data_IF_570274666287
#
_entry.id   IF_570274666287
#
_cell.length_a   1.000
_cell.length_b   1.000
_cell.length_c   1.000
_cell.angle_alpha   90.00
_cell.angle_beta   90.00
_cell.angle_gamma   90.00
#
_symmetry.space_group_name_H-M   'P 1'
#
loop_
_entity.id
_entity.type
_entity.pdbx_description
1 polymer ?
#
# COMPACT_ATOMS: atom_id res chain seq x y z
N UNK A 1 -46.86 27.48 75.81
CA UNK A 1 -46.64 28.85 74.35
C UNK A 1 -45.07 28.81 74.11
N UNK A 2 -45.27 28.41 73.01
CA UNK A 2 -43.80 27.97 72.65
C UNK A 2 -43.81 28.89 71.46
N UNK A 3 -42.95 29.60 71.44
CA UNK A 3 -43.03 31.06 70.45
C UNK A 3 -41.75 30.66 69.10
N UNK A 4 -42.33 30.05 68.08
CA UNK A 4 -41.18 29.53 67.08
C UNK A 4 -40.82 31.03 65.99
N UNK A 5 -39.28 30.99 66.27
CA UNK A 5 -38.74 32.47 65.83
C UNK A 5 -38.37 31.70 64.22
N UNK A 6 -39.05 32.94 63.04
CA UNK A 6 -38.63 32.16 61.81
C UNK A 6 -37.40 32.50 61.48
N UNK A 7 -36.73 31.78 60.47
CA UNK A 7 -35.38 32.28 60.21
C UNK A 7 -36.06 32.81 58.91
N UNK A 8 -35.01 34.02 58.81
CA UNK A 8 -34.93 34.69 57.36
C UNK A 8 -34.32 34.54 56.37
N UNK A 9 -34.90 34.20 54.72
CA UNK A 9 -34.47 34.18 53.85
C UNK A 9 -33.00 34.49 53.66
N UNK A 10 -32.31 33.51 52.93
CA UNK A 10 -30.71 34.16 53.04
C UNK A 10 -30.56 35.00 51.04
N UNK A 11 -29.43 35.40 51.14
CA UNK A 11 -30.23 36.16 49.66
C UNK A 11 -29.41 34.86 48.81
N UNK A 12 -30.15 34.60 47.92
CA UNK A 12 -29.46 34.32 46.74
C UNK A 12 -28.32 34.87 45.56
N UNK A 13 -26.72 33.92 46.11
CA UNK A 13 -25.60 35.28 45.56
C UNK A 13 -25.29 33.90 44.11
N UNK A 14 -26.67 33.98 43.26
CA UNK A 14 -26.49 33.09 42.06
C UNK A 14 -25.27 33.94 41.22
N UNK A 15 -24.34 32.97 40.76
CA UNK A 15 -22.70 33.13 40.37
C UNK A 15 -23.24 34.57 39.09
N UNK A 16 -22.40 34.95 38.90
CA UNK A 16 -22.87 36.05 37.14
C UNK A 16 -22.61 35.47 35.94
N UNK A 17 -23.79 35.39 35.32
CA UNK A 17 -23.95 34.93 33.98
C UNK A 17 -22.55 35.44 33.10
N UNK A 18 -21.35 34.21 33.47
CA UNK A 18 -20.23 34.27 32.43
C UNK A 18 -20.71 34.31 30.72
N UNK A 19 -20.82 35.51 30.54
CA UNK A 19 -21.10 36.11 28.53
C UNK A 19 -20.64 34.97 28.28
N UNK A 20 -20.33 33.55 27.79
CA UNK A 20 -20.16 33.08 26.45
C UNK A 20 -20.35 32.89 25.58
N UNK A 21 -20.00 33.80 25.18
CA UNK A 21 -19.67 33.99 23.98
C UNK A 21 -20.05 32.78 23.09
N UNK A 22 -21.11 32.46 22.10
CA UNK A 22 -20.47 31.28 21.24
C UNK A 22 -19.61 31.57 20.28
N UNK A 23 -18.69 30.48 20.52
CA UNK A 23 -17.93 29.79 20.00
C UNK A 23 -18.29 29.14 18.46
N UNK A 24 -18.74 30.07 17.60
CA UNK A 24 -19.19 29.40 16.13
C UNK A 24 -17.84 28.41 16.06
N UNK A 25 -18.82 26.80 16.57
CA UNK A 25 -17.98 25.62 16.33
C UNK A 25 -18.00 25.38 15.12
N UNK A 26 -16.80 26.40 14.33
CA UNK A 26 -16.52 25.76 12.94
C UNK A 26 -16.50 24.44 12.26
N UNK A 27 -16.66 23.61 13.16
CA UNK A 27 -17.43 21.87 12.77
C UNK A 27 -18.80 21.86 12.49
N UNK A 28 -19.39 22.78 13.04
CA UNK A 28 -21.03 23.05 12.76
C UNK A 28 -21.64 23.63 11.34
N UNK A 29 -20.49 24.60 11.22
CA UNK A 29 -20.67 25.59 9.59
C UNK A 29 -20.51 24.22 8.57
N UNK A 30 -21.30 24.46 7.69
CA UNK A 30 -21.72 23.35 6.74
C UNK A 30 -20.13 23.46 5.95
N UNK A 31 -19.30 24.91 5.50
CA UNK A 31 -18.05 24.89 5.02
C UNK A 31 -16.82 24.47 5.89
N UNK A 32 -16.99 24.28 7.24
CA UNK A 32 -16.43 23.36 7.95
C UNK A 32 -16.28 21.88 7.87
N UNK A 33 -17.71 21.57 7.49
CA UNK A 33 -17.50 19.92 7.01
C UNK A 33 -17.08 19.72 5.47
N UNK A 34 -17.62 20.94 4.46
CA UNK A 34 -17.07 20.58 3.30
C UNK A 34 -15.27 21.01 3.20
N UNK A 35 -14.92 21.53 3.90
CA UNK A 35 -13.35 21.66 4.28
C UNK A 35 -12.87 20.40 5.10
N UNK A 36 -13.32 19.71 5.51
CA UNK A 36 -12.62 18.53 6.26
C UNK A 36 -12.53 17.53 5.44
N UNK A 37 -13.72 17.61 4.47
CA UNK A 37 -13.98 16.14 3.77
C UNK A 37 -12.93 16.43 2.43
N UNK A 38 -12.79 17.55 1.98
CA UNK A 38 -11.61 18.05 1.24
C UNK A 38 -10.01 17.87 1.11
N UNK A 39 -10.15 18.32 3.10
CA UNK A 39 -8.78 17.69 3.36
C UNK A 39 -8.37 16.14 3.55
N UNK A 40 -9.31 15.58 3.82
CA UNK A 40 -9.18 14.11 3.80
C UNK A 40 -9.08 13.71 2.25
N UNK A 41 -10.16 13.93 1.96
CA UNK A 41 -10.06 13.33 0.45
C UNK A 41 -8.39 13.24 -0.43
N UNK A 42 -7.87 15.30 -0.41
CA UNK A 42 -6.68 14.97 -0.84
C UNK A 42 -5.63 14.53 0.06
N UNK A 43 -5.71 13.99 0.91
CA UNK A 43 -4.95 13.30 1.89
C UNK A 43 -5.10 11.65 1.77
N UNK A 44 -5.19 11.30 1.28
CA UNK A 44 -6.30 10.08 1.18
C UNK A 44 -5.55 9.94 -0.63
N UNK A 45 -5.88 10.77 -1.49
CA UNK A 45 -4.84 10.72 -2.86
C UNK A 45 -3.83 10.87 -2.56
N UNK A 46 -2.96 11.62 -1.70
CA UNK A 46 -1.75 11.63 -1.51
C UNK A 46 -1.15 10.57 -0.96
N UNK A 47 -1.75 9.94 -0.13
CA UNK A 47 -1.43 8.59 0.66
C UNK A 47 -1.36 7.29 -0.54
N UNK A 48 -2.84 7.59 -1.64
CA UNK A 48 -2.23 6.49 -2.04
C UNK A 48 -1.13 6.76 -3.17
N UNK A 49 -1.01 8.16 -3.54
CA UNK A 49 0.18 8.17 -4.78
C UNK A 49 1.51 7.59 -4.12
N UNK A 50 2.17 7.93 -2.89
CA UNK A 50 2.82 7.74 -2.23
C UNK A 50 3.00 5.79 -1.89
N UNK A 51 1.95 5.12 -1.91
CA UNK A 51 1.53 3.42 -1.79
C UNK A 51 2.13 3.33 -3.23
N UNK A 52 1.61 4.05 -3.87
CA UNK A 52 1.67 3.16 -5.71
C UNK A 52 3.15 3.62 -6.31
N UNK A 53 3.86 4.56 -5.96
CA UNK A 53 5.11 5.18 -6.73
C UNK A 53 6.17 4.80 -6.07
N UNK A 54 5.95 3.62 -4.87
CA UNK A 54 7.46 3.12 -4.26
C UNK A 54 7.69 1.77 -4.58
N UNK A 55 7.11 1.49 -5.77
CA UNK A 55 7.61 0.14 -5.95
C UNK A 55 8.35 0.43 -7.64
N UNK A 56 8.92 0.51 -7.60
CA UNK A 56 9.90 0.13 -9.35
C UNK A 56 10.35 -1.15 -9.37
N UNK A 57 9.26 -2.06 -9.13
CA UNK A 57 9.11 -3.46 -9.24
C UNK A 57 9.31 -3.54 -10.61
N UNK A 58 10.62 -4.55 -10.47
CA UNK A 58 10.62 -5.07 -12.11
C UNK A 58 10.06 -5.56 -13.28
N UNK A 59 9.55 -4.94 -14.16
CA UNK A 59 8.68 -5.70 -15.17
C UNK A 59 8.84 -6.93 -15.51
N UNK A 60 8.02 -7.53 -16.00
CA UNK A 60 8.11 -9.16 -16.44
C UNK A 60 9.20 -9.54 -17.92
N UNK A 61 9.30 -8.10 -18.61
CA UNK A 61 9.99 -8.00 -19.48
C UNK A 61 11.55 -8.29 -19.29
N UNK A 62 11.53 -7.31 -18.18
CA UNK A 62 13.00 -6.72 -17.49
C UNK A 62 13.87 -8.21 -16.91
N UNK A 63 12.75 -9.05 -16.04
CA UNK A 63 13.17 -10.27 -15.66
C UNK A 63 13.77 -11.39 -16.39
N UNK A 64 13.14 -11.02 -17.64
CA UNK A 64 13.07 -11.86 -18.71
C UNK A 64 14.33 -11.68 -18.97
N UNK A 65 15.01 -10.43 -19.69
CA UNK A 65 15.78 -10.35 -19.98
C UNK A 65 17.34 -10.37 -19.32
N UNK A 66 16.67 -9.79 -17.84
CA UNK A 66 18.29 -10.30 -16.48
C UNK A 66 18.16 -11.33 -16.94
N UNK A 67 17.36 -12.81 -16.92
CA UNK A 67 17.47 -14.11 -16.70
C UNK A 67 18.10 -14.48 -18.12
N UNK A 68 17.96 -13.92 -18.96
CA UNK A 68 18.48 -14.39 -20.24
C UNK A 68 19.97 -13.97 -20.56
N UNK A 69 20.51 -12.76 -19.79
CA UNK A 69 21.87 -12.07 -19.22
C UNK A 69 22.56 -13.37 -18.51
N UNK A 70 21.78 -14.03 -17.83
CA UNK A 70 22.59 -15.02 -16.75
C UNK A 70 22.33 -16.49 -17.48
N UNK A 71 21.56 -17.05 -17.98
CA UNK A 71 21.85 -17.76 -18.83
C UNK A 71 22.90 -18.40 -19.48
N UNK A 72 23.14 -19.79 -19.30
CA UNK A 72 24.37 -20.50 -19.98
C UNK A 72 24.32 -20.88 -21.58
N UNK A 73 23.13 -20.78 -22.17
CA UNK A 73 22.74 -20.60 -23.45
C UNK A 73 21.64 -19.82 -24.10
N UNK A 74 21.79 -19.70 -25.34
CA UNK A 74 20.87 -18.67 -26.20
C UNK A 74 19.64 -19.42 -25.96
N UNK A 75 18.63 -19.09 -25.43
CA UNK A 75 16.90 -19.27 -25.60
C UNK A 75 16.72 -19.78 -26.99
N UNK A 76 15.83 -20.57 -27.33
CA UNK A 76 15.19 -20.54 -28.63
C UNK A 76 14.40 -19.09 -28.58
N UNK A 77 14.17 -18.69 -29.85
CA UNK A 77 13.27 -17.88 -30.13
C UNK A 77 11.92 -18.98 -30.89
N UNK A 78 11.09 -18.78 -30.80
CA UNK A 78 9.84 -17.66 -30.29
C UNK A 78 9.59 -18.28 -28.67
N UNK A 79 8.70 -17.28 -27.88
CA UNK A 79 7.96 -17.32 -26.88
C UNK A 79 7.87 -18.64 -25.83
N UNK A 80 7.39 -19.95 -27.00
CA UNK A 80 7.33 -20.87 -26.03
C UNK A 80 8.37 -21.78 -25.39
N UNK A 81 9.82 -21.22 -25.51
CA UNK A 81 10.62 -21.38 -24.79
C UNK A 81 11.17 -20.72 -23.52
N UNK A 82 10.21 -19.63 -23.38
CA UNK A 82 10.31 -18.72 -22.18
C UNK A 82 8.91 -18.80 -21.41
N UNK A 83 9.22 -19.33 -20.01
CA UNK A 83 7.66 -19.41 -19.18
C UNK A 83 8.39 -18.83 -18.22
N UNK A 84 7.30 -17.88 -18.20
CA UNK A 84 7.22 -16.28 -16.57
C UNK A 84 6.67 -16.63 -15.83
N UNK A 85 6.46 -17.04 -14.31
CA UNK A 85 5.70 -16.76 -13.29
C UNK A 85 5.85 -15.81 -11.97
N UNK A 86 4.70 -15.38 -11.85
CA UNK A 86 5.15 -14.63 -10.54
C UNK A 86 4.77 -14.88 -9.26
N UNK A 87 5.86 -14.81 -8.12
CA UNK A 87 5.59 -15.84 -7.12
C UNK A 87 5.76 -14.88 -6.04
N UNK A 88 5.35 -15.04 -4.65
CA UNK A 88 5.02 -14.70 -3.88
C UNK A 88 6.20 -15.26 -2.76
N UNK A 89 7.21 -15.15 -1.92
CA UNK A 89 8.19 -16.39 -1.44
C UNK A 89 8.05 -15.20 0.07
N UNK A 90 8.07 -16.14 1.10
CA UNK A 90 8.29 -15.63 2.67
C UNK A 90 7.50 -14.50 2.93
N UNK A 91 8.46 -14.56 4.97
CA UNK A 91 7.37 -13.74 5.80
C UNK A 91 7.96 -12.58 6.18
N UNK A 92 8.19 -11.04 6.05
CA UNK A 92 7.19 -10.60 4.80
C UNK A 92 7.10 -11.17 3.23
N UNK A 93 6.29 -11.20 2.68
CA UNK A 93 6.13 -11.60 1.59
C UNK A 93 6.95 -10.77 0.47
N UNK A 94 7.47 -11.54 -0.31
CA UNK A 94 8.18 -10.92 -1.41
C UNK A 94 8.25 -11.38 -2.54
N UNK A 95 8.05 -10.66 -3.30
CA UNK A 95 7.97 -10.88 -5.22
C UNK A 95 9.13 -11.51 -5.83
N UNK A 96 9.28 -12.28 -6.35
CA UNK A 96 10.01 -13.02 -7.44
C UNK A 96 9.42 -13.37 -8.89
N UNK A 97 9.74 -12.90 -9.64
CA UNK A 97 9.61 -13.65 -11.11
C UNK A 97 10.25 -15.16 -11.44
N UNK A 98 9.47 -16.30 -11.92
CA UNK A 98 10.12 -17.52 -11.84
C UNK A 98 10.62 -17.70 -13.50
N UNK A 99 11.61 -17.46 -13.74
CA UNK A 99 11.61 -17.67 -15.62
C UNK A 99 12.37 -18.47 -15.50
N UNK A 100 11.77 -19.37 -16.68
CA UNK A 100 12.36 -21.24 -17.03
C UNK A 100 12.73 -20.56 -18.46
N UNK A 101 14.13 -21.25 -18.87
CA UNK A 101 14.66 -20.76 -19.98
C UNK A 101 14.81 -22.00 -20.86
N UNK A 102 14.27 -22.43 -22.27
CA UNK A 102 14.50 -23.67 -22.61
C UNK A 102 15.66 -23.10 -24.11
N UNK A 103 16.89 -24.11 -24.56
CA UNK A 103 17.43 -23.89 -25.41
C UNK A 103 16.77 -24.18 -26.56
N UNK A 104 16.84 -25.45 -27.37
CA UNK A 104 15.57 -25.33 -28.15
C UNK A 104 14.85 -26.82 -27.86
N UNK A 105 13.50 -27.23 -28.57
CA UNK A 105 12.67 -28.32 -28.82
C UNK A 105 13.23 -29.09 -29.78
N UNK A 106 13.16 -30.20 -29.11
CA UNK A 106 13.65 -31.93 -30.42
C UNK A 106 12.34 -31.69 -31.12
N UNK A 107 12.41 -32.74 -31.56
CA UNK A 107 11.15 -32.93 -32.76
C UNK A 107 10.49 -34.09 -32.00
N UNK A 108 10.25 -34.54 -30.64
CA UNK A 108 9.64 -35.10 -29.78
C UNK A 108 8.65 -34.08 -29.15
N UNK A 109 9.28 -32.81 -29.17
CA UNK A 109 8.64 -31.76 -28.48
C UNK A 109 9.65 -31.61 -27.05
N UNK A 110 10.11 -32.06 -26.33
CA UNK A 110 11.44 -32.33 -24.98
C UNK A 110 12.47 -30.89 -25.51
N UNK A 111 12.46 -30.12 -24.37
CA UNK A 111 13.43 -28.87 -24.64
C UNK A 111 15.11 -29.93 -24.59
N UNK A 112 16.34 -29.65 -25.09
CA UNK A 112 17.51 -29.98 -24.67
C UNK A 112 18.06 -29.78 -23.73
N UNK A 113 17.95 -28.37 -23.43
CA UNK A 113 18.45 -27.72 -21.89
C UNK A 113 17.24 -26.90 -21.15
N UNK A 114 17.13 -26.54 -19.75
CA UNK A 114 16.39 -25.91 -19.05
C UNK A 114 17.04 -25.12 -18.37
N UNK A 115 17.14 -23.80 -17.92
CA UNK A 115 17.22 -23.30 -16.84
C UNK A 115 16.17 -22.73 -16.63
N UNK A 116 16.06 -22.82 -14.90
CA UNK A 116 15.21 -21.90 -14.17
C UNK A 116 15.85 -20.88 -13.40
N UNK A 117 14.84 -19.68 -12.93
CA UNK A 117 15.98 -18.05 -12.41
C UNK A 117 14.77 -17.92 -11.37
N UNK A 118 15.10 -17.22 -10.03
CA UNK A 118 14.19 -16.36 -9.45
C UNK A 118 14.76 -15.05 -9.52
N UNK A 119 14.33 -14.28 -10.03
CA UNK A 119 14.91 -12.62 -10.26
C UNK A 119 13.60 -11.86 -8.64
N UNK A 120 14.41 -11.08 -8.39
CA UNK A 120 13.68 -10.82 -6.91
C UNK A 120 13.20 -9.59 -7.87
N UNK A 121 11.79 -9.33 -7.55
CA UNK A 121 11.06 -8.12 -8.45
C UNK A 121 11.50 -6.91 -7.53
N UNK A 122 11.55 -6.64 -6.44
CA UNK A 122 12.35 -5.71 -6.05
C UNK A 122 13.86 -4.78 -6.15
N UNK A 123 14.74 -5.54 -6.39
CA UNK A 123 16.21 -5.78 -6.52
C UNK A 123 16.64 -6.17 -7.85
N UNK A 124 16.20 -6.91 -8.41
CA UNK A 124 16.34 -7.65 -10.08
C UNK A 124 17.80 -8.48 -9.42
N UNK A 125 17.85 -9.14 -8.02
CA UNK A 125 18.89 -10.03 -8.19
C UNK A 125 18.45 -11.29 -7.99
N UNK A 126 19.31 -11.87 -8.83
CA UNK A 126 19.16 -13.23 -9.63
C UNK A 126 19.50 -14.19 -8.52
N UNK A 127 18.32 -15.84 -8.89
CA UNK A 127 19.38 -17.15 -8.20
C UNK A 127 19.01 -17.91 -9.76
N UNK A 128 19.87 -18.69 -9.65
CA UNK A 128 19.91 -20.03 -10.03
C UNK A 128 19.29 -20.98 -9.62
N UNK A 129 18.29 -21.86 -10.17
CA UNK A 129 17.91 -22.92 -9.68
C UNK A 129 17.95 -24.22 -9.72
#
# INVERSE_FOLDING_TARGET
>A
MSTSAGTPPEPDNGPPAGSSTPRKDLRDSLWGRALILGVLLVFTLLVSKTCASNRDDITQAEAVDIAIENASFVPCEPQICRQVRFLNQGIPPVGYWGVVLSEQVDAQGEPNRTESFLVNAATGAVEKQ
#
